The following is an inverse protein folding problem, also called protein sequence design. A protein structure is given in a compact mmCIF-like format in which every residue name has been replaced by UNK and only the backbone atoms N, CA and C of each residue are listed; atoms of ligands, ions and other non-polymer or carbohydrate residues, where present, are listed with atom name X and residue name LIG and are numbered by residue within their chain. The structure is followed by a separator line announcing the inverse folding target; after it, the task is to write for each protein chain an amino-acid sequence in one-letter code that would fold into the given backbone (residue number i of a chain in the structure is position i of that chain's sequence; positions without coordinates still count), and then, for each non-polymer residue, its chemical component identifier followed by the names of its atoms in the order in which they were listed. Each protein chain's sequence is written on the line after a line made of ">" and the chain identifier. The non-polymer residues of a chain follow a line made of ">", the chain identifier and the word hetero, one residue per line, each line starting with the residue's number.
data_IF_794700688042
#
_entry.id   IF_794700688042
#
_cell.length_a   1.000
_cell.length_b   1.000
_cell.length_c   1.000
_cell.angle_alpha   90.00
_cell.angle_beta   90.00
_cell.angle_gamma   90.00
#
_symmetry.space_group_name_H-M   'P 1'
#
loop_
_entity.id
_entity.type
_entity.pdbx_description
1 polymer ?
#
# COMPACT_ATOMS: atom_id res chain seq x y z
N UNK A 1 65.17 29.81 -66.22
CA UNK A 1 64.36 29.30 -64.78
C UNK A 1 64.33 27.52 -64.95
N UNK A 2 65.02 27.43 -63.75
CA UNK A 2 65.16 25.94 -63.74
C UNK A 2 63.92 25.16 -63.15
N UNK A 3 63.59 24.25 -63.91
CA UNK A 3 62.84 23.25 -63.99
C UNK A 3 62.39 22.44 -62.75
N UNK A 4 63.55 22.40 -62.05
CA UNK A 4 63.29 21.79 -60.59
C UNK A 4 62.68 22.96 -59.55
N UNK A 5 62.78 24.07 -59.28
CA UNK A 5 62.36 24.95 -58.74
C UNK A 5 60.80 25.29 -58.95
N UNK A 6 60.26 25.23 -60.34
CA UNK A 6 58.74 25.30 -60.21
C UNK A 6 58.10 23.95 -59.56
N UNK A 7 59.03 23.23 -59.95
CA UNK A 7 58.18 21.80 -58.96
C UNK A 7 57.81 21.89 -57.27
N UNK A 8 59.57 22.45 -56.59
CA UNK A 8 59.23 22.48 -55.83
C UNK A 8 57.81 23.69 -55.18
N UNK A 9 57.98 24.63 -56.06
CA UNK A 9 56.59 25.93 -55.46
C UNK A 9 55.65 25.38 -56.11
N UNK A 10 55.52 24.39 -56.91
CA UNK A 10 54.01 24.27 -56.81
C UNK A 10 53.51 23.27 -55.74
N UNK A 11 54.34 21.96 -55.34
CA UNK A 11 54.41 21.14 -54.07
C UNK A 11 53.96 21.95 -52.63
N UNK A 12 54.54 23.30 -53.11
CA UNK A 12 54.53 24.06 -51.41
C UNK A 12 53.13 24.29 -51.62
N UNK A 13 52.72 25.04 -52.67
CA UNK A 13 51.00 25.20 -52.52
C UNK A 13 50.13 24.32 -52.80
N UNK A 14 50.67 22.92 -53.02
CA UNK A 14 49.60 21.92 -53.20
C UNK A 14 49.44 21.75 -51.58
N UNK A 15 50.15 21.72 -50.73
CA UNK A 15 50.40 21.45 -49.29
C UNK A 15 49.71 22.47 -48.55
N UNK A 16 49.86 23.86 -48.92
CA UNK A 16 49.15 24.65 -48.32
C UNK A 16 47.85 24.44 -49.16
N UNK A 17 47.11 24.18 -49.58
CA UNK A 17 45.78 23.95 -50.35
C UNK A 17 45.35 22.84 -49.41
N UNK A 18 46.07 21.39 -49.08
CA UNK A 18 45.76 20.73 -48.61
C UNK A 18 45.32 20.86 -46.92
N UNK A 19 46.53 22.10 -46.34
CA UNK A 19 45.89 21.84 -45.01
C UNK A 19 45.32 22.91 -44.78
N UNK A 20 44.60 23.99 -45.86
CA UNK A 20 43.43 24.45 -45.77
C UNK A 20 42.21 23.78 -45.54
N UNK A 21 42.09 22.72 -46.39
CA UNK A 21 41.16 21.46 -46.67
C UNK A 21 41.02 20.80 -45.13
N UNK A 22 42.25 20.66 -45.15
CA UNK A 22 42.43 19.66 -43.31
C UNK A 22 41.43 20.21 -42.09
N UNK A 23 42.03 22.10 -41.97
CA UNK A 23 41.22 22.80 -41.27
C UNK A 23 39.82 23.06 -41.16
N UNK A 24 39.14 23.35 -42.49
CA UNK A 24 37.55 23.42 -43.16
C UNK A 24 37.02 21.94 -43.12
N UNK A 25 37.99 20.70 -43.02
CA UNK A 25 37.19 19.46 -42.58
C UNK A 25 37.17 19.51 -41.21
N UNK A 26 37.93 19.97 -40.05
CA UNK A 26 38.40 19.73 -38.47
C UNK A 26 36.67 20.60 -38.46
N UNK A 27 36.80 21.33 -38.93
CA UNK A 27 35.75 22.53 -38.38
C UNK A 27 34.40 22.34 -38.43
N UNK A 28 34.04 21.70 -39.77
CA UNK A 28 33.22 20.96 -39.84
C UNK A 28 32.64 19.34 -39.39
N UNK A 29 33.44 19.10 -39.17
CA UNK A 29 33.48 17.66 -37.99
C UNK A 29 33.20 18.10 -37.00
N UNK A 30 33.97 19.71 -35.91
CA UNK A 30 33.59 19.86 -34.86
C UNK A 30 31.78 20.18 -35.11
N UNK A 31 31.47 20.47 -35.84
CA UNK A 31 30.07 21.40 -35.59
C UNK A 31 29.09 19.86 -35.61
N UNK A 32 29.44 18.84 -36.66
CA UNK A 32 28.65 17.83 -36.72
C UNK A 32 28.58 16.77 -35.60
N UNK A 33 29.69 16.77 -34.56
CA UNK A 33 29.90 16.27 -33.24
C UNK A 33 28.88 17.04 -32.08
N UNK A 34 29.00 18.83 -32.61
CA UNK A 34 28.33 19.41 -31.22
C UNK A 34 26.88 18.86 -31.78
N UNK A 35 26.40 18.96 -32.93
CA UNK A 35 24.82 18.68 -32.86
C UNK A 35 24.54 17.47 -33.07
N UNK A 36 25.25 16.26 -33.04
CA UNK A 36 25.10 15.01 -32.65
C UNK A 36 24.79 15.17 -31.25
N UNK A 37 25.67 15.57 -30.68
CA UNK A 37 25.86 15.56 -28.67
C UNK A 37 24.54 16.28 -28.69
N UNK A 38 24.59 17.52 -28.68
CA UNK A 38 22.70 18.53 -28.65
C UNK A 38 22.00 17.48 -29.11
N UNK A 39 21.89 16.45 -30.56
CA UNK A 39 20.57 15.75 -30.45
C UNK A 39 20.21 14.76 -29.82
N UNK A 40 21.11 14.26 -29.40
CA UNK A 40 20.89 13.25 -28.30
C UNK A 40 20.69 13.40 -26.75
N UNK A 41 20.72 14.60 -26.26
CA UNK A 41 20.88 15.43 -25.33
C UNK A 41 18.93 15.84 -25.12
N UNK A 42 18.89 16.05 -26.24
CA UNK A 42 17.18 16.88 -26.79
C UNK A 42 16.64 14.91 -26.38
N UNK A 43 17.12 13.98 -27.61
CA UNK A 43 16.15 12.62 -27.31
C UNK A 43 15.93 12.31 -26.00
N UNK A 44 17.01 12.01 -25.10
CA UNK A 44 17.29 11.72 -24.06
C UNK A 44 16.29 12.16 -22.37
N UNK A 45 15.94 13.76 -22.85
CA UNK A 45 15.31 14.24 -22.09
C UNK A 45 13.79 13.99 -22.39
N UNK A 46 13.29 14.34 -23.73
CA UNK A 46 11.90 13.64 -24.49
C UNK A 46 11.80 12.32 -24.02
N UNK A 47 12.61 11.36 -23.75
CA UNK A 47 12.71 9.78 -23.14
C UNK A 47 12.50 10.03 -21.76
N UNK A 48 12.99 10.55 -20.81
CA UNK A 48 12.73 10.92 -19.24
C UNK A 48 11.21 11.52 -19.35
N UNK A 49 11.20 12.79 -19.96
CA UNK A 49 9.78 13.64 -20.23
C UNK A 49 8.47 12.18 -20.09
N UNK A 50 8.61 11.49 -21.06
CA UNK A 50 7.69 10.48 -21.58
C UNK A 50 7.79 9.41 -20.70
N UNK A 51 8.57 8.62 -19.85
CA UNK A 51 8.44 8.11 -18.53
C UNK A 51 8.19 8.28 -17.58
N UNK A 52 8.19 9.78 -17.51
CA UNK A 52 8.00 10.83 -15.87
C UNK A 52 6.18 10.45 -16.62
N UNK A 53 5.50 11.26 -17.07
CA UNK A 53 4.47 10.80 -18.01
C UNK A 53 3.76 9.63 -17.23
N UNK A 54 3.84 8.92 -17.76
CA UNK A 54 3.75 7.21 -17.70
C UNK A 54 3.56 7.31 -16.79
N UNK A 55 4.64 7.12 -15.89
CA UNK A 55 4.79 6.82 -14.13
C UNK A 55 3.73 7.67 -13.67
N UNK A 56 3.45 9.66 -13.98
CA UNK A 56 2.66 9.92 -13.31
C UNK A 56 0.82 9.31 -13.18
N UNK A 57 0.66 8.97 -15.29
CA UNK A 57 -0.39 8.05 -15.51
C UNK A 57 -0.88 6.75 -14.30
N UNK A 58 0.21 5.91 -14.16
CA UNK A 58 -0.16 4.63 -13.82
C UNK A 58 -0.27 5.48 -12.26
N UNK A 59 0.43 5.78 -11.61
CA UNK A 59 -0.38 6.38 -9.96
C UNK A 59 -1.56 6.80 -9.85
N UNK A 60 -1.92 7.84 -11.07
CA UNK A 60 -3.56 8.87 -11.20
C UNK A 60 -4.46 7.23 -11.17
N UNK A 61 -3.91 6.34 -12.33
CA UNK A 61 -5.23 5.53 -12.34
C UNK A 61 -4.95 4.25 -11.22
N UNK A 62 -3.87 4.30 -10.74
CA UNK A 62 -3.69 3.30 -9.22
C UNK A 62 -4.86 4.23 -8.02
N UNK A 63 -5.02 5.69 -8.33
CA UNK A 63 -5.66 6.63 -6.76
C UNK A 63 -7.06 6.16 -7.29
N UNK A 64 -7.91 6.37 -8.74
CA UNK A 64 -8.48 5.83 -8.97
C UNK A 64 -9.51 4.74 -8.72
N UNK A 65 -8.41 4.27 -9.39
CA UNK A 65 -9.15 2.19 -8.58
C UNK A 65 -9.69 2.00 -7.09
N UNK A 66 -8.25 2.96 -6.52
CA UNK A 66 -8.56 2.60 -4.73
C UNK A 66 -9.76 3.47 -4.29
N UNK A 67 -10.18 4.36 -4.72
CA UNK A 67 -11.56 5.29 -4.43
C UNK A 67 -12.61 4.76 -5.06
N UNK A 68 -12.35 3.99 -6.27
CA UNK A 68 -13.64 2.67 -6.37
C UNK A 68 -13.54 1.84 -5.44
N UNK A 69 -13.10 1.44 -5.63
CA UNK A 69 -13.24 0.04 -4.19
C UNK A 69 -13.56 0.51 -3.03
N UNK A 70 -12.95 1.73 -2.84
CA UNK A 70 -13.80 2.31 -1.09
C UNK A 70 -15.10 2.49 -1.20
N UNK A 71 -15.87 3.22 -2.49
CA UNK A 71 -17.18 3.13 -2.96
C UNK A 71 -18.09 1.87 -2.66
N UNK A 72 -17.54 1.08 -3.93
CA UNK A 72 -18.52 -0.34 -4.32
C UNK A 72 -18.05 -1.02 -2.26
N UNK A 73 -16.99 -1.01 -1.64
CA UNK A 73 -17.71 -1.81 -0.20
C UNK A 73 -18.03 -0.62 0.70
N UNK A 74 -17.66 0.81 0.73
CA UNK A 74 -19.07 1.23 1.19
C UNK A 74 -20.81 0.92 1.24
N UNK A 75 -20.81 0.58 -0.29
CA UNK A 75 -22.41 0.40 -0.58
C UNK A 75 -22.56 -1.18 -0.38
N UNK A 76 -21.91 -1.72 -0.31
CA UNK A 76 -21.52 -3.62 -0.04
C UNK A 76 -21.95 -3.32 1.71
N UNK A 77 -21.80 -2.74 2.81
CA UNK A 77 -21.55 -2.89 3.48
C UNK A 77 -22.82 -2.23 4.06
N UNK A 78 -23.22 -1.11 3.50
CA UNK A 78 -24.59 -0.62 3.52
C UNK A 78 -25.97 -1.48 3.67
N UNK A 79 -25.31 -2.53 2.20
CA UNK A 79 -26.32 -3.44 2.38
C UNK A 79 -26.47 -4.74 3.28
N UNK A 80 -25.41 -4.77 3.29
CA UNK A 80 -25.69 -6.42 4.50
C UNK A 80 -25.52 -5.63 5.74
N UNK A 81 -25.54 -4.74 6.17
CA UNK A 81 -25.92 -3.94 7.68
C UNK A 81 -27.85 -3.77 7.72
N UNK A 82 -28.28 -3.35 6.04
CA UNK A 82 -29.43 -3.29 6.06
C UNK A 82 -30.25 -4.51 5.95
N UNK A 83 -29.63 -5.29 5.45
CA UNK A 83 -30.19 -6.72 5.33
C UNK A 83 -30.73 -7.75 7.20
N UNK A 84 -29.04 -7.14 7.49
CA UNK A 84 -29.10 -7.54 9.07
C UNK A 84 -30.14 -6.94 10.03
N UNK A 85 -30.24 -5.72 9.76
CA UNK A 85 -31.49 -4.67 10.23
C UNK A 85 -32.88 -5.88 10.07
N UNK A 86 -32.97 -5.67 8.94
CA UNK A 86 -34.49 -6.64 8.53
C UNK A 86 -34.63 -8.09 8.62
N UNK A 87 -33.31 -8.66 9.08
CA UNK A 87 -33.78 -9.99 9.50
C UNK A 87 -34.24 -10.01 11.00
N UNK A 88 -33.42 -8.85 11.84
CA UNK A 88 -33.18 -8.74 13.30
C UNK A 88 -34.90 -8.11 13.27
N UNK A 89 -35.58 -7.34 12.28
CA UNK A 89 -36.80 -6.60 12.67
C UNK A 89 -38.07 -7.93 12.16
N UNK A 90 -37.78 -8.65 11.78
CA UNK A 90 -38.54 -10.07 11.79
C UNK A 90 -38.72 -11.16 12.41
N UNK A 91 -37.44 -11.19 13.21
CA UNK A 91 -37.12 -12.07 14.54
C UNK A 91 -38.31 -11.29 15.46
N UNK A 92 -37.79 -10.32 15.97
CA UNK A 92 -38.42 -9.50 16.99
C UNK A 92 -39.92 -9.27 16.65
N UNK A 93 -40.29 -9.17 15.49
CA UNK A 93 -41.87 -9.44 15.25
C UNK A 93 -42.27 -10.98 15.36
N UNK A 94 -41.53 -11.66 15.55
CA UNK A 94 -41.99 -13.36 15.40
C UNK A 94 -41.53 -13.24 17.37
N UNK A 95 -40.94 -13.24 17.90
CA UNK A 95 -40.96 -12.97 19.37
C UNK A 95 -41.96 -12.66 20.13
N UNK A 96 -42.31 -11.50 19.81
CA UNK A 96 -43.71 -10.40 19.96
C UNK A 96 -44.91 -11.35 19.79
N UNK A 97 -44.80 -11.88 18.74
CA UNK A 97 -46.54 -12.35 18.60
C UNK A 97 -46.45 -13.95 19.63
N UNK A 98 -45.18 -14.47 19.57
CA UNK A 98 -44.99 -15.77 20.70
C UNK A 98 -45.11 -15.00 22.03
N UNK A 99 -44.71 -14.00 22.69
CA UNK A 99 -45.34 -13.26 23.74
C UNK A 99 -46.41 -13.46 23.71
N UNK A 100 -47.34 -12.53 22.92
CA UNK A 100 -48.46 -12.05 22.73
C UNK A 100 -49.63 -13.75 23.08
N UNK A 101 -49.22 -14.37 22.19
CA UNK A 101 -49.76 -16.22 22.39
C UNK A 101 -49.71 -16.88 23.89
N UNK A 102 -48.27 -16.31 24.38
CA UNK A 102 -48.41 -17.06 25.64
C UNK A 102 -49.01 -16.14 26.53
N UNK A 103 -49.27 -14.70 26.54
CA UNK A 103 -49.72 -14.05 27.43
C UNK A 103 -50.91 -14.43 27.42
N UNK A 104 -51.82 -14.68 26.64
CA UNK A 104 -53.11 -15.05 26.12
C UNK A 104 -53.33 -16.59 26.79
N UNK A 105 -52.51 -17.28 26.51
CA UNK A 105 -52.54 -18.64 26.96
C UNK A 105 -52.96 -18.89 28.27
N UNK A 106 -51.72 -18.23 28.92
CA UNK A 106 -51.79 -17.98 30.56
C UNK A 106 -53.11 -17.30 31.14
N UNK A 107 -53.45 -15.97 30.29
CA UNK A 107 -54.98 -15.56 30.91
C UNK A 107 -56.07 -16.86 31.08
N UNK A 108 -56.45 -17.38 29.41
CA UNK A 108 -57.08 -18.09 29.47
C UNK A 108 -57.43 -19.79 30.50
N UNK A 109 -55.68 -19.64 31.05
CA UNK A 109 -55.91 -20.84 32.39
C UNK A 109 -55.60 -22.07 31.66
N UNK A 110 -54.90 -21.89 30.09
CA UNK A 110 -54.49 -23.06 29.63
C UNK A 110 -52.82 -23.92 30.37
N UNK A 111 -52.22 -22.49 30.67
CA UNK A 111 -50.82 -22.82 30.92
C UNK A 111 -51.12 -22.53 32.37
N UNK A 112 -50.98 -23.65 34.07
CA UNK A 112 -50.99 -23.59 34.87
C UNK A 112 -49.20 -22.82 35.10
N UNK A 113 -48.86 -21.86 36.05
CA UNK A 113 -47.81 -21.83 36.65
C UNK A 113 -46.64 -22.59 37.13
N UNK A 114 -46.52 -24.11 36.21
CA UNK A 114 -45.06 -24.74 36.68
C UNK A 114 -43.95 -24.68 35.62
N UNK A 115 -43.37 -23.28 36.22
CA UNK A 115 -41.82 -23.49 35.55
C UNK A 115 -41.48 -22.24 36.16
N UNK A 116 -41.08 -21.65 37.77
CA UNK A 116 -40.61 -20.59 38.33
C UNK A 116 -39.50 -20.82 39.47
N UNK A 117 -39.29 -22.78 38.93
CA UNK A 117 -37.99 -23.62 39.90
C UNK A 117 -36.66 -23.62 39.57
N UNK A 118 -36.38 -22.69 38.15
CA UNK A 118 -35.06 -22.71 37.85
C UNK A 118 -33.92 -21.81 37.53
N UNK A 119 -34.26 -20.88 38.40
CA UNK A 119 -33.33 -19.70 38.54
C UNK A 119 -32.32 -19.82 39.01
N UNK A 120 -32.29 -21.07 40.74
CA UNK A 120 -31.40 -21.05 41.20
C UNK A 120 -30.11 -21.97 40.41
N UNK A 121 -30.11 -23.09 39.37
CA UNK A 121 -29.30 -23.69 39.09
C UNK A 121 -28.19 -22.91 38.38
N UNK A 122 -28.17 -21.65 37.22
CA UNK A 122 -26.93 -21.24 36.67
C UNK A 122 -26.37 -20.32 37.79
N UNK A 123 -26.48 -19.99 39.45
CA UNK A 123 -25.59 -19.57 39.63
C UNK A 123 -24.35 -20.47 40.44
N UNK A 124 -24.48 -21.81 40.27
CA UNK A 124 -23.73 -22.37 40.91
C UNK A 124 -22.54 -23.03 39.45
N UNK A 125 -23.02 -23.00 38.48
CA UNK A 125 -22.03 -23.12 37.34
C UNK A 125 -21.15 -21.88 37.16
N UNK A 126 -21.15 -20.45 37.64
CA UNK A 126 -20.33 -19.54 37.52
C UNK A 126 -18.93 -19.75 38.23
N UNK A 127 -19.23 -20.97 39.44
CA UNK A 127 -18.38 -20.95 40.30
C UNK A 127 -16.83 -21.73 39.73
N UNK A 128 -17.34 -22.64 38.56
CA UNK A 128 -16.43 -23.29 38.25
C UNK A 128 -15.75 -23.25 36.77
N UNK A 129 -15.30 -21.83 36.82
CA UNK A 129 -14.63 -21.76 35.59
C UNK A 129 -12.67 -22.20 36.17
N UNK A 130 -12.01 -23.23 35.05
CA UNK A 130 -11.46 -23.49 34.95
C UNK A 130 -10.36 -22.79 35.21
N UNK A 131 -9.33 -22.44 35.77
CA UNK A 131 -8.51 -21.20 36.20
C UNK A 131 -7.60 -21.68 34.54
N UNK A 132 -7.90 -20.32 33.59
CA UNK A 132 -7.50 -20.16 32.68
C UNK A 132 -5.70 -20.30 32.73
N UNK A 133 -5.01 -21.38 31.60
CA UNK A 133 -3.58 -20.91 31.99
C UNK A 133 -3.30 -19.91 31.87
N UNK A 134 -2.14 -19.89 33.37
CA UNK A 134 -1.45 -19.06 32.96
C UNK A 134 -0.79 -18.43 32.11
N UNK A 135 -1.03 -17.34 30.88
CA UNK A 135 -0.09 -17.26 29.53
C UNK A 135 1.08 -16.45 30.11
N UNK A 136 1.85 -17.82 30.15
CA UNK A 136 3.92 -17.55 30.63
C UNK A 136 4.11 -17.39 29.08
N UNK A 137 4.60 -15.92 29.06
CA UNK A 137 5.71 -15.79 28.09
C UNK A 137 5.23 -16.42 26.52
N UNK A 138 4.83 -15.51 25.64
CA UNK A 138 4.53 -15.63 24.20
C UNK A 138 5.63 -15.77 23.62
N UNK A 139 6.81 -16.77 23.79
CA UNK A 139 8.05 -16.86 22.64
C UNK A 139 7.67 -18.18 21.96
N UNK A 140 7.38 -19.26 22.73
CA UNK A 140 6.89 -20.55 22.51
C UNK A 140 5.91 -21.09 21.60
N UNK A 141 4.87 -20.18 21.60
CA UNK A 141 3.86 -20.57 20.87
C UNK A 141 3.42 -19.93 19.35
N UNK A 142 4.66 -18.84 19.14
CA UNK A 142 4.74 -18.70 17.40
C UNK A 142 5.22 -19.47 16.67
N UNK A 143 5.84 -20.53 17.39
CA UNK A 143 6.21 -22.06 16.56
C UNK A 143 5.53 -22.82 16.18
N UNK A 144 4.34 -23.08 17.12
CA UNK A 144 3.47 -23.88 16.66
C UNK A 144 2.44 -23.14 15.63
N UNK A 145 2.21 -22.00 15.31
CA UNK A 145 1.69 -21.97 13.62
C UNK A 145 2.48 -21.36 12.60
N UNK A 146 3.58 -21.21 12.86
CA UNK A 146 4.80 -21.73 11.58
C UNK A 146 4.86 -19.92 11.17
N UNK A 147 4.53 -18.86 12.22
CA UNK A 147 4.50 -17.33 12.15
C UNK A 147 5.54 -17.08 12.76
N UNK A 148 7.01 -17.37 12.38
CA UNK A 148 7.83 -17.37 12.64
C UNK A 148 8.74 -15.89 11.34
N UNK A 149 7.62 -15.64 10.69
CA UNK A 149 8.68 -14.83 9.38
C UNK A 149 7.62 -12.98 9.46
N UNK A 150 6.46 -12.67 10.96
CA UNK A 150 5.74 -12.23 10.90
C UNK A 150 6.33 -11.00 11.81
N UNK A 151 7.83 -11.62 13.10
CA UNK A 151 8.47 -10.89 13.94
C UNK A 151 9.05 -9.75 13.48
N UNK A 152 9.66 -9.87 11.94
CA UNK A 152 10.25 -8.84 11.09
C UNK A 152 9.27 -7.53 11.02
N UNK A 153 8.40 -7.81 10.39
CA UNK A 153 6.85 -6.44 10.29
C UNK A 153 6.79 -6.39 11.32
N UNK A 154 6.38 -6.97 12.67
CA UNK A 154 6.21 -5.86 13.91
C UNK A 154 6.79 -5.27 14.13
N UNK A 155 8.48 -5.38 14.36
CA UNK A 155 9.32 -4.37 14.88
C UNK A 155 9.45 -3.32 13.97
N UNK A 156 9.16 -3.10 12.21
CA UNK A 156 9.36 -2.51 11.61
C UNK A 156 7.75 -1.51 11.97
N UNK A 157 6.53 -2.13 12.98
CA UNK A 157 5.70 -1.21 13.16
C UNK A 157 5.67 -0.69 14.93
N UNK A 158 6.34 -1.32 15.28
CA UNK A 158 6.56 -0.89 16.57
C UNK A 158 7.75 -0.23 16.50
N UNK A 159 8.63 0.24 15.66
CA UNK A 159 9.67 1.15 15.88
C UNK A 159 9.44 2.29 15.84
N UNK A 160 8.20 3.37 15.75
CA UNK A 160 7.91 4.94 15.30
C UNK A 160 6.75 4.93 16.46
N UNK A 161 7.26 5.41 17.44
CA UNK A 161 6.30 5.87 18.57
C UNK A 161 7.15 5.69 19.98
N UNK A 162 6.64 7.13 20.52
CA UNK A 162 6.97 8.04 21.57
C UNK A 162 8.77 7.60 22.33
N UNK A 163 9.79 8.43 22.21
CA UNK A 163 10.60 9.01 22.72
C UNK A 163 9.81 10.45 23.23
N UNK A 164 9.30 9.67 24.46
CA UNK A 164 9.16 11.12 25.48
C UNK A 164 9.69 11.10 26.37
N UNK A 165 10.37 11.80 26.99
CA UNK A 165 11.57 12.26 27.87
C UNK A 165 11.24 12.13 29.49
N UNK A 166 12.40 11.06 29.99
CA UNK A 166 12.76 11.51 31.37
C UNK A 166 13.82 11.47 31.60
N UNK A 167 14.58 12.52 31.39
CA UNK A 167 16.32 12.99 32.23
C UNK A 167 15.74 13.90 33.17
N UNK A 168 16.07 12.87 34.43
CA UNK A 168 16.89 13.69 35.84
C UNK A 168 16.79 12.93 37.22
N UNK A 169 17.38 12.69 37.86
CA UNK A 169 19.18 13.16 38.36
C UNK A 169 19.29 12.05 39.23
N UNK A 170 20.90 12.09 38.61
CA UNK A 170 21.77 12.18 39.80
C UNK A 170 22.12 12.62 40.77
N UNK A 171 22.56 11.77 41.67
CA UNK A 171 23.06 11.80 43.07
C UNK A 171 21.73 11.71 44.27
N UNK A 172 22.29 11.05 45.70
CA UNK A 172 23.38 10.58 46.00
C UNK A 172 23.27 8.63 46.59
#
# INVERSE_FOLDING_TARGET
>A
MSTREGIVQQADLLGYRGEKREEFLKQEFKVLAERAARKEELEAERAAKKEEAERAAKKEEAERAARKEELEGAARKEELDAERAARMELEKMRLETEIKMLQAKIQAGIVKEETVGNASRFNDASAKHPKLPHFQDGKDDLDKFGLRDLRGLLKVIAGRGTNNGHRRCVHC
#
